data_IF_862801667298
#
_entry.id   IF_862801667298
#
_cell.length_a   1.000
_cell.length_b   1.000
_cell.length_c   1.000
_cell.angle_alpha   90.00
_cell.angle_beta   90.00
_cell.angle_gamma   90.00
#
_symmetry.space_group_name_H-M   'P 1'
#
loop_
_entity.id
_entity.type
_entity.pdbx_description
1 polymer ?
#
# COMPACT_ATOMS: atom_id res chain seq x y z
N UNK A 1 22.84 8.79 -2.98
CA UNK A 1 22.06 7.62 -4.32
C UNK A 1 21.44 6.61 -3.40
N UNK A 2 20.27 6.93 -3.44
CA UNK A 2 19.28 5.11 -2.58
C UNK A 2 18.93 4.08 -4.06
N UNK A 3 19.23 3.14 -3.15
CA UNK A 3 19.25 1.92 -4.45
C UNK A 3 17.62 1.35 -4.63
N UNK A 4 17.42 1.31 -5.78
CA UNK A 4 16.12 1.28 -6.32
C UNK A 4 15.69 0.21 -5.44
N UNK A 5 16.57 -0.99 -5.31
CA UNK A 5 16.44 -2.21 -4.84
C UNK A 5 16.00 -1.82 -3.27
N UNK A 6 16.70 -1.23 -2.64
CA UNK A 6 16.18 -1.13 -1.46
C UNK A 6 14.91 0.14 -1.27
N UNK A 7 14.56 0.70 -1.76
CA UNK A 7 13.26 1.19 -1.67
C UNK A 7 12.30 0.10 -2.46
N UNK A 8 12.47 -0.78 -3.18
CA UNK A 8 11.64 -1.89 -3.75
C UNK A 8 11.14 -2.77 -1.95
N UNK A 9 12.63 -3.25 -1.50
CA UNK A 9 12.58 -4.05 -0.03
C UNK A 9 11.07 -3.09 1.11
N UNK A 10 11.99 -2.11 0.94
CA UNK A 10 11.14 -1.42 2.29
C UNK A 10 9.49 -1.02 1.84
N UNK A 11 9.08 -0.71 0.50
CA UNK A 11 7.72 -1.37 -0.21
C UNK A 11 7.38 -2.20 0.62
N UNK A 12 7.53 -3.08 -0.28
CA UNK A 12 7.13 -5.21 -0.14
C UNK A 12 7.09 -4.91 1.84
N UNK A 13 8.41 -4.71 2.50
CA UNK A 13 8.18 -4.93 3.82
C UNK A 13 6.91 -4.23 4.83
N UNK A 14 6.74 -2.85 4.47
CA UNK A 14 5.83 -1.95 5.00
C UNK A 14 4.74 -2.31 4.45
N UNK A 15 4.19 -2.94 3.08
CA UNK A 15 3.19 -3.57 3.23
C UNK A 15 2.72 -4.85 3.68
N UNK A 16 3.48 -5.59 3.64
CA UNK A 16 3.51 -6.89 4.61
C UNK A 16 3.62 -6.52 6.05
N UNK A 17 4.09 -5.60 6.88
CA UNK A 17 3.83 -4.84 8.21
C UNK A 17 2.19 -4.28 8.28
N UNK A 18 1.42 -3.90 7.06
CA UNK A 18 0.42 -3.37 7.15
C UNK A 18 -1.00 -4.66 7.18
N UNK A 19 -0.61 -5.49 6.18
CA UNK A 19 -1.08 -7.05 7.21
C UNK A 19 -0.69 -7.47 8.02
N UNK A 20 0.37 -7.46 8.51
CA UNK A 20 0.48 -8.04 9.92
C UNK A 20 -0.64 -6.92 10.87
N UNK A 21 -0.38 -5.50 11.16
CA UNK A 21 -1.27 -5.11 11.65
C UNK A 21 -2.72 -5.05 11.59
N UNK A 22 -3.41 -5.68 10.25
CA UNK A 22 -4.57 -5.40 9.74
C UNK A 22 -5.06 -6.99 10.58
N UNK A 23 -3.93 -8.40 10.35
CA UNK A 23 -4.11 -9.37 11.29
C UNK A 23 -4.12 -9.61 13.43
N UNK A 24 -3.49 -8.87 13.55
CA UNK A 24 -3.37 -8.82 14.60
C UNK A 24 -3.50 -7.88 15.91
N UNK A 25 -4.02 -6.63 15.29
CA UNK A 25 -3.91 -5.55 15.79
C UNK A 25 -5.28 -4.87 15.82
N UNK A 26 -6.16 -6.27 15.33
CA UNK A 26 -7.48 -5.92 15.01
C UNK A 26 -8.22 -5.80 16.91
N UNK A 27 -8.93 -4.68 16.67
CA UNK A 27 -9.74 -4.33 18.22
C UNK A 27 -11.03 -5.17 18.02
N UNK A 28 -11.67 -5.07 17.25
CA UNK A 28 -12.38 -5.88 17.40
C UNK A 28 -12.97 -6.36 15.74
N UNK A 29 -13.59 -7.62 15.69
CA UNK A 29 -13.67 -8.63 14.71
C UNK A 29 -15.46 -8.64 14.30
N UNK A 30 -16.23 -8.18 13.90
CA UNK A 30 -17.55 -8.60 13.40
C UNK A 30 -17.53 -9.28 11.91
N UNK A 31 -17.98 -10.50 11.87
CA UNK A 31 -17.64 -11.27 10.47
C UNK A 31 -16.92 -11.21 9.95
N UNK A 32 -16.74 -10.28 8.51
CA UNK A 32 -15.34 -10.59 7.52
C UNK A 32 -14.43 -9.30 7.80
N UNK A 33 -15.49 -8.45 8.77
CA UNK A 33 -14.67 -6.94 9.46
C UNK A 33 -14.17 -7.03 10.36
N UNK A 34 -12.71 -6.34 10.23
CA UNK A 34 -11.43 -6.26 10.90
C UNK A 34 -12.01 -4.79 11.33
N UNK A 35 -12.08 -4.28 12.96
CA UNK A 35 -11.54 -2.89 13.10
C UNK A 35 -10.48 -2.66 13.44
N UNK A 36 -9.75 -1.86 13.56
CA UNK A 36 -8.18 -1.29 13.41
C UNK A 36 -7.60 -0.02 13.65
N UNK A 37 -6.98 0.28 14.85
CA UNK A 37 -6.94 1.67 14.92
C UNK A 37 -6.60 2.52 13.86
N UNK A 38 -6.59 3.97 13.47
CA UNK A 38 -6.41 4.33 12.16
C UNK A 38 -4.72 4.95 12.57
N UNK A 39 -4.17 5.60 13.21
CA UNK A 39 -3.16 5.68 13.95
C UNK A 39 -1.99 4.76 13.31
N UNK A 40 -2.24 3.39 13.67
CA UNK A 40 -1.66 2.39 13.21
C UNK A 40 -1.37 2.00 11.55
N UNK A 41 -2.73 2.17 10.62
CA UNK A 41 -2.43 2.00 9.75
C UNK A 41 -2.16 3.04 8.67
N UNK A 42 -2.53 4.48 9.38
CA UNK A 42 -2.13 5.60 8.53
C UNK A 42 -0.41 5.86 8.95
N UNK A 43 0.34 5.23 10.17
CA UNK A 43 2.06 5.35 10.25
C UNK A 43 2.84 4.51 8.79
N UNK A 44 1.91 3.49 8.98
CA UNK A 44 2.54 2.56 7.85
C UNK A 44 2.09 3.20 6.12
N UNK A 45 0.79 3.77 6.19
CA UNK A 45 0.83 4.02 4.89
C UNK A 45 1.96 5.05 4.50
N UNK A 46 1.83 6.20 5.44
CA UNK A 46 2.85 6.89 5.34
C UNK A 46 4.27 6.37 5.11
N UNK A 47 4.77 5.48 5.72
CA UNK A 47 5.77 5.09 5.61
C UNK A 47 5.95 4.21 4.08
N UNK A 48 5.08 3.85 3.73
CA UNK A 48 4.99 3.20 2.15
C UNK A 48 5.00 4.50 0.89
N UNK A 49 4.54 5.41 1.39
CA UNK A 49 4.47 6.56 0.38
C UNK A 49 5.89 6.96 0.27
N UNK A 50 6.49 7.24 1.16
CA UNK A 50 7.63 8.09 1.64
C UNK A 50 8.76 6.70 0.79
N UNK A 51 8.45 5.70 0.91
CA UNK A 51 9.32 4.69 0.39
C UNK A 51 9.33 5.02 -1.69
N UNK A 52 8.11 5.16 -1.96
CA UNK A 52 8.01 5.35 -3.52
C UNK A 52 9.58 5.89 -3.93
N UNK A 53 9.73 5.24 -5.27
CA UNK A 53 10.59 6.08 -6.11
C UNK A 53 10.29 7.53 -6.62
N UNK A 54 11.03 8.67 -6.55
CA UNK A 54 10.07 10.16 -7.29
C UNK A 54 9.79 9.89 -8.44
N UNK A 55 10.68 9.37 -9.49
CA UNK A 55 10.17 8.38 -10.87
C UNK A 55 8.98 8.06 -11.12
N UNK A 56 8.64 6.54 -9.91
CA UNK A 56 7.47 6.25 -10.09
C UNK A 56 6.30 7.18 -9.77
N UNK A 57 6.55 7.99 -8.39
CA UNK A 57 5.07 8.86 -8.22
C UNK A 57 5.03 9.89 -9.80
N UNK A 58 6.10 10.79 -10.43
CA UNK A 58 5.82 11.72 -11.21
C UNK A 58 5.51 10.62 -12.59
N UNK A 59 5.70 9.17 -12.81
CA UNK A 59 5.18 8.55 -13.64
C UNK A 59 3.44 8.56 -13.76
N UNK A 60 2.68 7.97 -12.54
CA UNK A 60 1.60 8.14 -12.17
C UNK A 60 1.09 9.47 -11.84
N UNK A 61 1.70 10.66 -11.48
CA UNK A 61 1.28 11.82 -11.91
C UNK A 61 0.80 12.41 -13.39
N UNK A 62 1.46 12.10 -13.51
CA UNK A 62 1.31 12.17 -15.21
C UNK A 62 -0.21 11.31 -16.08
N UNK A 63 -0.52 10.79 -15.38
CA UNK A 63 -1.73 10.11 -15.91
C UNK A 63 -1.55 8.60 -16.47
N UNK A 64 -0.27 7.99 -15.93
CA UNK A 64 -0.06 6.79 -17.04
C UNK A 64 -0.37 5.58 -15.52
N UNK A 65 -0.85 4.55 -15.93
CA UNK A 65 -1.35 3.52 -15.31
C UNK A 65 -0.41 2.13 -14.98
N UNK A 66 0.08 2.19 -13.51
CA UNK A 66 0.91 0.96 -13.13
C UNK A 66 -0.39 0.16 -12.11
N UNK A 67 -0.25 -1.36 -12.73
CA UNK A 67 -0.79 -2.18 -11.90
C UNK A 67 -0.97 -2.44 -10.33
N UNK A 68 0.43 -1.79 -9.70
CA UNK A 68 0.72 -2.00 -8.60
C UNK A 68 -0.12 -0.26 -7.87
N UNK A 69 0.06 0.57 -8.53
CA UNK A 69 -0.46 1.57 -8.33
C UNK A 69 -2.32 1.48 -8.06
N UNK A 70 -2.66 1.05 -9.25
CA UNK A 70 -4.11 0.47 -9.54
C UNK A 70 -4.91 -0.22 -8.16
N UNK A 71 -3.83 -1.33 -7.62
CA UNK A 71 -3.82 -1.79 -6.49
C UNK A 71 -3.97 -1.19 -5.57
N UNK A 72 -3.05 -0.62 -5.01
CA UNK A 72 -2.76 0.27 -3.74
C UNK A 72 -3.64 1.51 -3.75
N UNK A 73 -4.39 1.79 -4.83
CA UNK A 73 -5.10 2.86 -4.53
C UNK A 73 -6.82 2.00 -4.08
N UNK A 74 -6.92 1.22 -5.38
CA UNK A 74 -8.34 0.28 -4.21
C UNK A 74 -7.97 -0.26 -3.26
N UNK A 75 -6.70 -0.47 -2.57
CA UNK A 75 -6.55 -0.70 -0.93
C UNK A 75 -6.63 0.37 -0.54
N UNK A 76 -6.30 1.81 -0.42
CA UNK A 76 -6.64 2.69 0.22
C UNK A 76 -8.23 2.81 0.20
N UNK A 77 -8.85 2.78 -0.67
CA UNK A 77 -10.28 3.03 -0.43
C UNK A 77 -11.12 2.07 0.22
N UNK A 78 -10.43 0.86 0.70
CA UNK A 78 -11.16 -0.42 1.59
C UNK A 78 -10.70 0.17 3.00
N UNK A 79 -9.31 0.22 2.83
CA UNK A 79 -8.68 0.31 4.41
C UNK A 79 -8.99 1.85 4.78
N UNK A 80 -8.98 2.80 4.30
CA UNK A 80 -9.61 4.02 4.88
C UNK A 80 -10.65 4.01 5.37
N UNK A 81 -12.01 3.37 4.92
CA UNK A 81 -12.71 3.02 5.80
C UNK A 81 -13.43 3.55 7.28
N UNK A 82 -14.29 4.80 7.14
CA UNK A 82 -14.44 5.07 8.41
C UNK A 82 -15.68 4.20 9.33
N UNK A 83 -16.12 4.11 10.32
CA UNK A 83 -16.96 3.44 10.82
C UNK A 83 -17.59 4.51 12.18
N UNK A 84 -19.03 3.90 12.41
CA UNK A 84 -20.06 4.84 13.03
C UNK A 84 -20.08 4.47 14.48
N UNK A 85 -18.62 3.27 15.08
CA UNK A 85 -18.76 2.51 15.96
C UNK A 85 -17.65 3.61 17.08
N UNK A 86 -16.32 4.28 16.13
CA UNK A 86 -15.43 4.96 16.77
C UNK A 86 -14.32 5.36 15.79
N UNK A 87 -14.49 6.92 15.68
CA UNK A 87 -13.58 7.87 14.77
C UNK A 87 -12.27 7.47 14.63
N UNK A 88 -11.96 7.15 15.78
CA UNK A 88 -9.96 6.39 15.73
C UNK A 88 -10.10 4.89 14.80
N UNK A 89 -11.11 4.57 14.41
CA UNK A 89 -10.75 3.41 14.29
C UNK A 89 -11.36 3.23 12.64
N UNK A 90 -10.46 2.33 11.56
CA UNK A 90 -11.12 1.84 10.57
C UNK A 90 -11.92 0.48 10.48
N UNK A 91 -12.97 0.69 9.33
CA UNK A 91 -13.84 -0.66 9.12
C UNK A 91 -13.19 -1.71 7.97
N UNK A 92 -12.39 -2.77 8.25
CA UNK A 92 -11.77 -3.26 6.87
C UNK A 92 -12.33 -4.42 7.07
N UNK A 93 -12.91 -4.16 5.31
CA UNK A 93 -13.17 -5.52 4.82
C UNK A 93 -11.74 -6.76 4.25
N UNK A 94 -11.22 -7.64 5.52
CA UNK A 94 -10.02 -8.07 5.70
C UNK A 94 -9.71 -8.89 4.45
N UNK A 95 -10.79 -9.62 4.05
CA UNK A 95 -10.16 -10.73 2.75
C UNK A 95 -9.97 -9.64 1.43
N UNK A 96 -10.36 -8.60 1.44
CA UNK A 96 -10.71 -7.79 0.20
C UNK A 96 -9.08 -6.82 0.39
N UNK A 97 -8.84 -6.34 1.41
CA UNK A 97 -7.27 -5.68 2.02
C UNK A 97 -6.49 -6.54 1.68
N UNK A 98 -6.73 -7.99 2.07
CA UNK A 98 -5.53 -8.83 2.09
C UNK A 98 -4.98 -9.36 0.41
N UNK A 99 -6.37 -9.58 -0.59
CA UNK A 99 -6.03 -9.02 -1.88
C UNK A 99 -5.45 -8.38 -2.53
N UNK A 100 -5.90 -6.86 -2.56
CA UNK A 100 -4.96 -5.64 -2.51
C UNK A 100 -3.72 -6.21 -2.31
N UNK A 101 -3.60 -5.86 -0.79
CA UNK A 101 -2.29 -5.98 -0.41
C UNK A 101 -1.34 -7.01 -1.67
N UNK A 102 -1.56 -8.44 -1.81
CA UNK A 102 -0.93 -9.35 -2.52
C UNK A 102 -0.52 -8.96 -3.71
N UNK A 103 -1.73 -8.46 -4.25
CA UNK A 103 -1.67 -8.13 -5.96
C UNK A 103 -0.70 -7.03 -5.97
N UNK A 104 -0.77 -5.72 -5.01
CA UNK A 104 0.52 -4.74 -4.90
C UNK A 104 1.89 -5.33 -4.59
N UNK A 105 1.97 -6.10 -3.17
CA UNK A 105 3.00 -7.40 -3.81
C UNK A 105 3.50 -7.75 -4.69
N UNK A 106 2.94 -8.20 -5.56
CA UNK A 106 3.13 -8.85 -6.97
C UNK A 106 3.64 -8.12 -7.87
N UNK A 107 3.42 -6.93 -8.02
CA UNK A 107 3.48 -6.11 -9.13
C UNK A 107 4.05 -5.07 -8.75
N UNK A 108 4.40 -4.51 -8.01
CA UNK A 108 5.06 -3.45 -7.79
C UNK A 108 6.35 -3.28 -7.70
N UNK A 109 7.54 -3.81 -7.94
CA UNK A 109 8.60 -4.20 -8.29
C UNK A 109 9.11 -4.14 -9.66
N UNK A 110 8.64 -4.90 -10.29
CA UNK A 110 8.11 -4.59 -12.26
C UNK A 110 7.77 -3.82 -12.16
N UNK A 111 6.69 -2.90 -11.63
CA UNK A 111 6.41 -1.55 -12.06
C UNK A 111 7.78 -0.79 -12.19
N UNK A 112 8.37 -0.79 -10.55
CA UNK A 112 9.13 0.46 -10.35
C UNK A 112 10.75 0.13 -11.25
N UNK A 113 11.14 -1.27 -11.30
CA UNK A 113 11.94 -1.26 -12.69
C UNK A 113 11.93 -0.83 -13.96
N UNK A 114 10.04 -1.03 -14.53
CA UNK A 114 9.92 -0.56 -15.75
C UNK A 114 9.68 0.93 -15.67
N UNK A 115 9.79 1.62 -14.53
CA UNK A 115 9.78 3.33 -14.88
C UNK A 115 10.91 3.59 -14.48
N UNK A 116 11.32 3.08 -13.71
CA UNK A 116 13.37 3.48 -13.75
C UNK A 116 14.01 2.97 -14.71
N UNK A 117 13.75 2.37 -15.71
CA UNK A 117 14.45 2.10 -16.60
C UNK A 117 14.05 2.85 -18.30
N UNK A 118 12.53 3.25 -18.26
CA UNK A 118 12.19 4.45 -18.99
C UNK A 118 12.83 5.73 -18.48
N UNK A 119 12.42 6.41 -17.87
CA UNK A 119 13.25 7.34 -17.20
C UNK A 119 14.62 7.60 -17.44
N UNK A 120 15.59 6.79 -17.00
CA UNK A 120 16.93 6.82 -17.03
C UNK A 120 17.17 6.87 -18.23
N UNK A 121 16.69 6.40 -19.51
CA UNK A 121 17.06 6.77 -20.66
C UNK A 121 17.54 5.29 -21.17
N UNK A 122 17.56 4.45 -20.50
CA UNK A 122 18.14 2.56 -20.90
C UNK A 122 17.89 1.94 -21.63
N UNK A 123 17.33 2.25 -22.68
CA UNK A 123 16.70 2.00 -24.10
C UNK A 123 17.03 3.06 -25.35
#
# INVERSE_FOLDING_TARGET
>A
MYNIDEKIVAIKKYLKKLLMIMDNEAVLVLFKTKFVNKKRIDDVLCCIEASFPDEYKNFIKNGRQLKSNNYYIRLLQIIRTNTWLNSSWYSIHYKDAEHYIAATLASIESDIRFVYNNESGLF
#
